data_IF_956955316200
#
_entry.id   IF_956955316200
#
_cell.length_a   1.000
_cell.length_b   1.000
_cell.length_c   1.000
_cell.angle_alpha   90.00
_cell.angle_beta   90.00
_cell.angle_gamma   90.00
#
_symmetry.space_group_name_H-M   'P 1'
#
loop_
_entity.id
_entity.type
_entity.pdbx_description
1 polymer ?
#
# COMPACT_ATOMS: atom_id res chain seq x y z
N UNK A 1 -27.24 -39.18 1.28
CA UNK A 1 -26.37 -38.77 2.27
C UNK A 1 -26.45 -37.54 2.28
N UNK A 2 -26.86 -36.51 2.89
CA UNK A 2 -26.63 -35.46 2.61
C UNK A 2 -24.78 -35.15 3.43
N UNK A 3 -24.24 -35.10 2.29
CA UNK A 3 -22.98 -34.04 2.25
C UNK A 3 -22.79 -33.34 3.58
N UNK A 4 -21.90 -33.11 4.42
CA UNK A 4 -21.54 -32.63 5.71
C UNK A 4 -20.54 -31.41 4.95
N UNK A 5 -21.39 -29.70 4.99
CA UNK A 5 -20.40 -29.11 4.64
C UNK A 5 -19.33 -29.11 4.86
N UNK A 6 -17.68 -29.60 3.94
CA UNK A 6 -16.82 -29.74 4.34
C UNK A 6 -16.21 -28.29 4.68
N UNK A 7 -15.95 -28.17 5.98
CA UNK A 7 -15.22 -26.79 6.43
C UNK A 7 -13.93 -26.38 5.89
N UNK A 8 -14.31 -25.23 5.09
CA UNK A 8 -13.19 -24.42 4.24
C UNK A 8 -11.65 -24.52 5.01
N UNK A 9 -10.65 -25.04 4.42
CA UNK A 9 -9.08 -24.78 4.83
C UNK A 9 -8.80 -23.45 4.35
N UNK A 10 -9.12 -22.21 4.57
CA UNK A 10 -8.96 -20.99 4.73
C UNK A 10 -7.34 -21.01 4.34
N UNK A 11 -6.18 -22.01 4.97
CA UNK A 11 -4.41 -21.62 4.41
C UNK A 11 -4.59 -22.43 3.12
N UNK A 12 -5.67 -23.92 3.02
CA UNK A 12 -5.44 -24.56 1.58
C UNK A 12 -6.13 -23.28 0.50
N UNK A 13 -7.10 -23.02 0.81
CA UNK A 13 -7.74 -21.68 -0.25
C UNK A 13 -6.78 -20.43 -0.24
N UNK A 14 -5.93 -20.16 0.68
CA UNK A 14 -5.09 -18.79 0.11
C UNK A 14 -4.10 -19.22 -0.78
N UNK A 15 -3.41 -20.54 -0.74
CA UNK A 15 -2.50 -20.72 -1.27
C UNK A 15 -2.98 -20.89 -2.73
N UNK A 16 -4.49 -21.70 -3.45
CA UNK A 16 -4.91 -21.00 -4.62
C UNK A 16 -5.31 -19.62 -4.77
N UNK A 17 -5.30 -19.20 -3.60
CA UNK A 17 -5.21 -17.11 -3.68
C UNK A 17 -4.06 -17.01 -4.94
N UNK A 18 -3.38 -17.24 -4.06
CA UNK A 18 -1.78 -16.50 -4.59
C UNK A 18 -1.53 -17.61 -6.28
N UNK A 19 -1.73 -18.64 -5.89
CA UNK A 19 -1.65 -18.92 -7.22
C UNK A 19 -2.32 -18.64 -8.27
N UNK A 20 -3.61 -18.22 -8.40
CA UNK A 20 -4.56 -17.45 -9.31
C UNK A 20 -4.11 -15.81 -9.30
N UNK A 21 -3.57 -15.28 -8.26
CA UNK A 21 -3.01 -13.80 -8.53
C UNK A 21 -1.69 -13.73 -9.06
N UNK A 22 -0.94 -14.48 -9.05
CA UNK A 22 0.13 -14.94 -9.90
C UNK A 22 -0.19 -15.26 -11.80
N UNK A 23 -1.53 -15.93 -11.85
CA UNK A 23 -1.85 -15.89 -13.15
C UNK A 23 -2.36 -14.60 -13.82
N UNK A 24 -3.30 -14.30 -12.94
CA UNK A 24 -4.02 -12.89 -13.26
C UNK A 24 -3.12 -11.65 -13.68
N UNK A 25 -1.68 -12.11 -13.47
CA UNK A 25 -0.15 -10.87 -13.59
C UNK A 25 -0.36 -10.17 -12.76
N UNK A 26 -0.62 -10.46 -11.12
CA UNK A 26 -0.30 -9.65 -10.05
C UNK A 26 1.08 -10.44 -9.48
N UNK A 27 2.30 -9.07 -9.13
CA UNK A 27 3.54 -9.40 -8.44
C UNK A 27 3.56 -10.13 -7.25
N UNK A 28 2.45 -9.39 -6.81
CA UNK A 28 2.39 -10.06 -4.97
C UNK A 28 0.98 -9.63 -4.41
N UNK A 29 1.01 -10.34 -3.79
CA UNK A 29 -0.30 -10.32 -2.86
C UNK A 29 -0.30 -10.89 -1.15
N UNK A 30 -0.91 -9.96 -0.42
CA UNK A 30 -1.04 -10.22 1.03
C UNK A 30 -1.91 -10.11 1.32
N UNK A 31 -2.37 -10.46 2.58
CA UNK A 31 -3.56 -10.83 3.52
C UNK A 31 -3.42 -9.85 4.77
N UNK A 32 -4.26 -8.68 5.43
CA UNK A 32 -4.16 -8.07 6.31
C UNK A 32 -5.44 -8.18 7.36
N UNK A 33 -5.17 -8.22 8.84
CA UNK A 33 -6.58 -7.47 9.06
C UNK A 33 -7.06 -5.96 9.06
N UNK A 34 -8.73 -6.23 9.78
CA UNK A 34 -9.22 -4.79 9.78
C UNK A 34 -8.81 -3.35 10.41
N UNK A 35 -7.91 -3.70 11.25
CA UNK A 35 -7.20 -2.73 12.22
C UNK A 35 -6.45 -1.53 11.61
N UNK A 36 -6.98 -0.68 11.55
CA UNK A 36 -6.74 0.39 10.73
C UNK A 36 -6.15 1.82 12.21
N UNK A 37 -6.48 1.52 13.37
CA UNK A 37 -6.40 2.57 14.17
C UNK A 37 -5.26 3.30 14.22
N UNK A 38 -3.91 3.12 13.68
CA UNK A 38 -2.54 4.22 14.05
C UNK A 38 -3.21 4.92 12.76
N UNK A 39 -3.37 4.07 11.48
CA UNK A 39 -3.57 5.13 10.19
C UNK A 39 -4.64 6.26 9.94
N UNK A 40 -5.70 5.54 11.06
CA UNK A 40 -6.79 6.69 10.81
C UNK A 40 -6.31 7.61 12.04
N UNK A 41 -5.42 8.11 13.04
CA UNK A 41 -5.65 8.78 13.99
C UNK A 41 -4.08 9.98 13.28
N UNK A 42 -3.14 9.03 12.30
CA UNK A 42 -2.91 9.94 11.09
C UNK A 42 -3.46 10.38 9.99
N UNK A 43 -4.14 10.04 9.30
CA UNK A 43 -5.48 10.64 8.61
C UNK A 43 -6.20 11.76 9.45
N UNK A 44 -6.79 11.73 10.23
CA UNK A 44 -7.21 12.72 11.11
C UNK A 44 -5.95 13.47 11.79
N UNK A 45 -5.31 13.86 11.99
CA UNK A 45 -3.90 14.56 12.28
C UNK A 45 -3.76 15.28 10.94
N UNK A 46 -3.22 14.71 9.66
CA UNK A 46 -3.26 15.48 8.50
C UNK A 46 -4.16 16.03 7.77
N UNK A 47 -5.66 15.34 7.87
CA UNK A 47 -7.07 16.39 7.57
C UNK A 47 -6.97 17.67 8.51
N UNK A 48 -6.55 18.14 9.92
CA UNK A 48 -6.73 18.78 10.82
C UNK A 48 -5.73 19.99 10.87
N UNK A 49 -4.58 19.39 10.14
CA UNK A 49 -3.42 20.21 9.57
C UNK A 49 -3.41 20.63 8.11
N UNK A 50 -4.78 20.43 7.64
CA UNK A 50 -5.24 21.32 5.53
C UNK A 50 -4.21 20.24 4.79
N UNK A 51 -3.62 19.35 5.29
CA UNK A 51 -2.93 19.54 4.18
C UNK A 51 -3.46 18.34 2.79
N UNK A 52 -4.74 18.15 2.78
CA UNK A 52 -6.05 17.63 1.79
C UNK A 52 -6.09 18.82 0.87
N UNK A 53 -5.65 19.69 1.08
CA UNK A 53 -5.73 20.88 -0.19
C UNK A 53 -7.08 21.16 -0.27
N UNK A 54 -7.78 21.15 -1.53
CA UNK A 54 -8.98 20.77 -1.88
C UNK A 54 -9.22 19.80 -2.12
N UNK A 55 -8.67 18.33 -1.91
CA UNK A 55 -9.47 17.38 -2.02
C UNK A 55 -10.91 17.49 -0.79
N UNK A 56 -12.02 17.89 -0.88
CA UNK A 56 -12.91 17.69 0.15
C UNK A 56 -13.18 16.69 0.49
N UNK A 57 -13.33 15.77 -0.61
CA UNK A 57 -14.07 14.49 -0.32
C UNK A 57 -13.67 13.81 0.76
N UNK A 58 -12.17 14.10 1.28
CA UNK A 58 -11.00 13.49 2.18
C UNK A 58 -11.76 13.60 3.65
N UNK A 59 -12.23 14.80 3.70
CA UNK A 59 -13.45 14.90 5.10
C UNK A 59 -14.77 14.48 4.70
N UNK A 60 -15.45 14.55 3.33
CA UNK A 60 -16.82 14.20 3.41
C UNK A 60 -16.85 12.45 3.53
N UNK A 61 -16.29 11.93 3.25
CA UNK A 61 -16.24 10.84 3.89
C UNK A 61 -16.68 10.02 5.04
N UNK A 62 -15.99 10.48 6.07
CA UNK A 62 -15.59 11.02 7.64
C UNK A 62 -14.61 9.76 7.52
N UNK A 63 -15.02 8.43 8.77
CA UNK A 63 -14.25 7.26 9.19
C UNK A 63 -14.13 6.38 8.09
N UNK A 64 -14.80 6.33 7.21
CA UNK A 64 -15.11 4.84 6.38
C UNK A 64 -13.66 4.73 5.41
N UNK A 65 -12.99 5.35 5.34
CA UNK A 65 -11.51 5.10 5.10
C UNK A 65 -10.85 4.29 6.03
N UNK A 66 -10.74 4.13 7.26
CA UNK A 66 -10.19 3.30 8.27
C UNK A 66 -11.16 2.33 8.67
N UNK A 67 -12.41 2.31 8.28
CA UNK A 67 -13.27 1.32 8.97
C UNK A 67 -13.60 0.66 7.49
N UNK A 68 -13.29 -0.64 7.50
CA UNK A 68 -13.57 -1.59 6.18
C UNK A 68 -15.12 -1.97 6.33
N UNK A 69 -15.30 -2.62 8.04
CA UNK A 69 -16.91 -2.88 8.11
C UNK A 69 -18.16 -2.19 7.35
N UNK A 70 -17.41 -0.40 7.41
CA UNK A 70 -18.19 0.36 6.32
C UNK A 70 -18.87 0.52 5.89
N UNK A 71 -17.75 -0.17 4.75
CA UNK A 71 -17.70 0.15 3.01
C UNK A 71 -18.42 -1.43 2.49
N UNK A 72 -17.87 -2.80 3.42
CA UNK A 72 -18.53 -3.99 2.88
C UNK A 72 -19.08 -4.58 4.79
N UNK A 73 -20.19 -5.29 4.31
CA UNK A 73 -20.61 -5.89 5.69
C UNK A 73 -19.65 -7.39 6.13
N UNK A 74 -19.93 -7.56 7.05
CA UNK A 74 -19.14 -8.75 7.94
C UNK A 74 -17.37 -8.47 7.40
N UNK A 75 -16.78 -7.33 6.45
CA UNK A 75 -15.72 -7.74 6.26
C UNK A 75 -14.51 -7.71 7.57
N UNK A 76 -13.94 -8.87 7.67
CA UNK A 76 -12.38 -9.28 8.34
C UNK A 76 -11.48 -9.72 7.58
N UNK A 77 -11.17 -9.21 6.46
CA UNK A 77 -10.02 -9.20 5.96
C UNK A 77 -9.82 -8.57 4.84
N UNK A 78 -8.44 -8.09 4.47
CA UNK A 78 -8.66 -7.33 3.18
C UNK A 78 -7.60 -8.16 2.56
N UNK A 79 -7.73 -8.41 1.06
CA UNK A 79 -6.59 -9.17 0.29
C UNK A 79 -5.99 -7.84 -0.59
N UNK A 80 -4.62 -7.44 -0.43
CA UNK A 80 -4.15 -6.27 -1.02
C UNK A 80 -2.98 -7.21 -2.14
N UNK A 81 -3.13 -6.76 -3.45
CA UNK A 81 -2.51 -6.70 -4.62
C UNK A 81 -1.44 -5.75 -4.86
N UNK A 82 -0.30 -6.09 -5.95
CA UNK A 82 0.30 -5.22 -6.26
C UNK A 82 0.55 -5.47 -7.81
N UNK A 83 0.56 -4.72 -8.58
CA UNK A 83 0.91 -4.55 -10.01
C UNK A 83 1.80 -3.55 -10.73
N UNK A 84 2.97 -4.15 -11.06
CA UNK A 84 4.05 -3.73 -11.77
C UNK A 84 3.64 -2.48 -12.97
N UNK A 85 3.55 -1.30 -13.38
CA UNK A 85 3.16 -0.74 -14.23
C UNK A 85 4.16 -0.37 -15.04
N UNK A 86 5.96 -0.23 -15.13
CA UNK A 86 6.61 -0.08 -15.99
C UNK A 86 7.13 -1.09 -17.12
N UNK A 87 6.29 -0.54 -18.32
CA UNK A 87 6.71 -1.68 -19.73
C UNK A 87 8.13 -1.82 -19.68
N UNK A 88 8.74 -3.51 -19.92
CA UNK A 88 9.97 -3.54 -20.61
C UNK A 88 10.65 -2.71 -21.95
N UNK A 89 9.59 -2.16 -22.39
CA UNK A 89 10.26 -1.44 -23.70
C UNK A 89 10.16 0.20 -23.95
N UNK A 90 9.61 0.58 -22.27
CA UNK A 90 9.15 2.01 -22.25
C UNK A 90 10.39 3.08 -22.79
N UNK A 91 10.43 4.01 -23.63
CA UNK A 91 12.15 5.02 -23.37
C UNK A 91 12.37 5.13 -22.32
N UNK A 92 13.16 5.35 -22.20
CA UNK A 92 13.73 5.64 -20.35
C UNK A 92 13.44 7.53 -20.71
N UNK A 93 13.12 7.20 -18.76
CA UNK A 93 13.05 8.56 -18.85
C UNK A 93 13.40 10.09 -19.47
N UNK A 94 14.79 9.82 -18.80
CA UNK A 94 15.74 10.98 -19.04
C UNK A 94 15.79 11.12 -20.82
N UNK A 95 15.54 10.00 -21.21
CA UNK A 95 15.47 10.28 -22.77
C UNK A 95 14.05 11.52 -23.30
N UNK A 96 13.14 11.37 -22.47
CA UNK A 96 12.29 11.52 -22.74
C UNK A 96 12.29 13.57 -22.23
N UNK A 97 12.81 13.61 -21.12
CA UNK A 97 12.74 14.62 -20.37
C UNK A 97 14.07 15.65 -21.03
N UNK A 98 15.25 15.13 -21.58
CA UNK A 98 16.00 16.06 -22.18
C UNK A 98 15.67 16.77 -23.46
N UNK A 99 14.32 15.80 -24.05
CA UNK A 99 13.85 16.57 -25.38
C UNK A 99 12.86 18.06 -25.24
N UNK A 100 13.38 18.91 -25.67
CA UNK A 100 12.38 20.22 -25.64
C UNK A 100 11.15 19.78 -26.06
N UNK A 101 11.12 19.28 -27.17
CA UNK A 101 9.60 19.16 -28.38
C UNK A 101 9.00 18.49 -27.63
N UNK A 102 9.22 17.22 -26.32
CA UNK A 102 7.95 16.51 -26.03
C UNK A 102 7.79 16.87 -24.44
N UNK A 103 6.11 16.73 -24.11
CA UNK A 103 5.55 16.33 -23.12
C UNK A 103 5.84 15.58 -22.34
N UNK A 104 6.24 14.88 -21.10
CA UNK A 104 6.67 14.15 -20.17
C UNK A 104 4.92 13.82 -19.36
N UNK A 105 4.71 12.77 -19.71
CA UNK A 105 3.45 11.81 -18.84
C UNK A 105 3.67 10.87 -17.98
N UNK A 106 3.27 11.12 -16.78
CA UNK A 106 3.82 10.44 -15.34
C UNK A 106 3.35 8.84 -16.01
N UNK A 107 4.19 7.96 -15.78
CA UNK A 107 4.58 6.60 -15.60
C UNK A 107 3.24 5.91 -15.74
N UNK A 108 2.89 6.05 -14.50
CA UNK A 108 1.36 5.78 -14.26
C UNK A 108 0.60 5.53 -14.90
N UNK A 109 0.36 6.71 -15.81
CA UNK A 109 -0.61 7.16 -16.86
C UNK A 109 -0.64 6.83 -18.28
N UNK A 110 0.36 5.90 -18.32
CA UNK A 110 0.88 5.16 -19.47
C UNK A 110 -0.39 4.09 -20.26
N UNK A 111 -0.62 3.88 -21.50
CA UNK A 111 -1.30 2.21 -21.55
C UNK A 111 -2.64 2.24 -21.50
N UNK A 112 -3.06 1.23 -21.03
CA UNK A 112 -4.58 1.38 -20.47
C UNK A 112 -4.71 1.62 -19.03
N UNK A 113 -6.06 2.78 -18.52
CA UNK A 113 -6.50 2.79 -17.56
C UNK A 113 -6.05 1.91 -16.52
N UNK A 114 -5.79 1.84 -15.81
CA UNK A 114 -4.65 0.53 -14.55
C UNK A 114 -6.08 0.69 -13.68
N UNK A 115 -7.03 1.43 -13.21
CA UNK A 115 -8.47 1.19 -12.50
C UNK A 115 -9.46 0.02 -13.40
N UNK A 116 -8.96 -0.01 -15.03
CA UNK A 116 -10.05 -0.71 -15.64
C UNK A 116 -9.44 -2.15 -15.73
N UNK A 117 -8.21 -2.22 -15.73
CA UNK A 117 -7.03 -3.51 -15.90
C UNK A 117 -7.34 -4.44 -14.57
N UNK A 118 -7.14 -3.42 -13.57
CA UNK A 118 -7.06 -3.64 -12.20
C UNK A 118 -8.07 -4.44 -11.83
N UNK A 119 -8.97 -3.95 -11.64
CA UNK A 119 -10.55 -4.29 -11.04
C UNK A 119 -11.34 -5.28 -11.93
N UNK A 120 -10.73 -5.81 -13.50
CA UNK A 120 -10.96 -6.56 -13.98
C UNK A 120 -10.32 -8.13 -13.47
N UNK A 121 -9.17 -7.75 -13.04
CA UNK A 121 -8.25 -8.96 -12.67
C UNK A 121 -8.79 -9.31 -11.44
N UNK A 122 -9.06 -8.16 -10.81
CA UNK A 122 -9.64 -8.87 -9.25
C UNK A 122 -10.58 -9.23 -8.73
N UNK A 123 -11.91 -9.11 -10.06
CA UNK A 123 -12.99 -9.30 -10.39
C UNK A 123 -13.14 -10.85 -10.85
N UNK A 124 -12.50 -11.27 -11.77
CA UNK A 124 -11.52 -12.55 -11.95
C UNK A 124 -11.03 -13.51 -10.73
N UNK A 125 -10.04 -12.92 -9.91
CA UNK A 125 -9.77 -13.10 -8.43
C UNK A 125 -10.95 -13.65 -7.96
N UNK A 126 -11.90 -13.21 -7.69
CA UNK A 126 -13.19 -12.93 -6.59
C UNK A 126 -14.28 -14.13 -7.26
N UNK A 127 -14.13 -14.04 -8.22
CA UNK A 127 -14.98 -15.30 -9.25
C UNK A 127 -14.16 -16.67 -9.09
N UNK A 128 -13.15 -16.90 -9.54
CA UNK A 128 -12.02 -18.22 -8.67
C UNK A 128 -12.76 -18.44 -7.55
N UNK A 129 -12.69 -17.77 -6.33
CA UNK A 129 -12.93 -17.96 -5.46
C UNK A 129 -14.37 -18.59 -4.91
N UNK A 130 -14.78 -17.92 -5.79
CA UNK A 130 -16.52 -17.98 -5.32
C UNK A 130 -16.52 -19.19 -6.12
N UNK A 131 -16.27 -19.61 -7.60
CA UNK A 131 -16.03 -21.27 -8.22
C UNK A 131 -15.43 -22.10 -6.70
N UNK A 132 -14.80 -21.93 -6.23
CA UNK A 132 -14.59 -23.19 -5.26
C UNK A 132 -14.74 -22.85 -4.31
N UNK A 133 -15.31 -22.15 -3.43
CA UNK A 133 -15.91 -22.37 -1.46
C UNK A 133 -17.43 -22.46 -2.13
N UNK A 134 -18.25 -21.66 -3.34
CA UNK A 134 -19.77 -20.71 -2.81
C UNK A 134 -19.31 -19.55 -2.84
N UNK A 135 -20.58 -18.89 -2.77
CA UNK A 135 -21.15 -17.49 -2.30
C UNK A 135 -20.48 -17.34 -1.30
N UNK A 136 -19.52 -16.06 -0.95
CA UNK A 136 -18.96 -15.16 0.11
C UNK A 136 -18.92 -13.54 -0.27
N UNK A 137 -19.30 -12.80 1.00
CA UNK A 137 -19.10 -11.61 0.96
C UNK A 137 -18.07 -10.43 0.29
N UNK A 138 -17.78 -9.90 -0.35
CA UNK A 138 -17.13 -9.34 -0.99
C UNK A 138 -16.92 -7.90 -2.14
N UNK A 139 -16.10 -7.21 -1.89
CA UNK A 139 -15.83 -6.49 -2.99
C UNK A 139 -14.52 -5.62 -3.29
N UNK A 140 -14.55 -5.54 -4.48
CA UNK A 140 -12.92 -5.17 -5.20
C UNK A 140 -12.84 -3.79 -5.30
N UNK A 141 -11.44 -2.76 -4.51
CA UNK A 141 -11.36 -1.36 -4.87
C UNK A 141 -10.22 -1.20 -5.65
N UNK A 142 -10.27 -0.21 -5.91
CA UNK A 142 -8.88 0.56 -7.12
C UNK A 142 -8.90 1.72 -6.60
N UNK A 143 -8.44 2.65 -5.65
CA UNK A 143 -7.94 4.37 -5.85
C UNK A 143 -9.37 4.96 -5.98
N UNK A 144 -10.24 4.94 -6.64
CA UNK A 144 -11.48 5.38 -6.66
C UNK A 144 -12.64 5.10 -5.04
N UNK A 145 -12.08 4.62 -3.92
CA UNK A 145 -13.04 4.61 -2.66
C UNK A 145 -12.63 5.21 -1.61
N UNK A 146 -13.18 5.09 -0.87
CA UNK A 146 -12.90 6.02 0.48
C UNK A 146 -11.72 4.66 0.92
N UNK A 147 -10.62 4.09 0.96
CA UNK A 147 -10.15 3.32 1.58
C UNK A 147 -8.71 3.62 1.61
N UNK A 148 -7.92 2.69 2.68
CA UNK A 148 -6.85 3.69 2.99
C UNK A 148 -5.53 2.31 2.55
N UNK A 149 -5.90 2.28 1.06
CA UNK A 149 -4.95 1.34 0.05
C UNK A 149 -3.63 0.98 0.57
N UNK A 150 -2.32 1.67 0.86
CA UNK A 150 -1.05 1.79 1.28
C UNK A 150 -0.90 1.41 2.82
N UNK A 151 -1.85 1.75 3.60
CA UNK A 151 -1.70 1.01 5.07
C UNK A 151 -2.33 -0.13 5.01
N UNK A 152 -2.95 -0.95 4.34
CA UNK A 152 -3.41 -2.37 4.30
C UNK A 152 -2.71 -3.09 3.10
N UNK A 153 -1.60 -2.44 1.94
CA UNK A 153 -0.53 -2.98 1.78
C UNK A 153 0.45 -3.24 2.24
N UNK A 154 0.69 -2.11 3.45
CA UNK A 154 1.92 -1.98 3.87
C UNK A 154 1.29 -3.15 5.11
N UNK A 155 0.76 -3.34 5.81
CA UNK A 155 -0.01 -3.85 7.20
C UNK A 155 0.12 -5.45 6.08
N UNK A 156 -0.06 -5.46 5.16
CA UNK A 156 -0.45 -7.38 4.56
C UNK A 156 1.61 -7.53 4.25
N UNK A 157 2.23 -6.72 4.12
CA UNK A 157 3.56 -7.20 3.67
C UNK A 157 3.96 -6.54 2.13
N UNK A 158 3.52 -6.07 2.04
CA UNK A 158 3.62 -5.46 0.23
C UNK A 158 4.91 -4.37 -0.08
N UNK A 159 5.29 -4.00 1.23
CA UNK A 159 5.83 -3.12 1.37
C UNK A 159 6.10 -1.96 3.02
N UNK A 160 6.95 -0.81 2.50
CA UNK A 160 6.59 -0.04 3.62
C UNK A 160 6.30 0.66 3.16
N UNK A 161 5.75 2.28 3.65
CA UNK A 161 5.66 3.58 3.52
C UNK A 161 6.88 4.70 3.52
N UNK A 162 7.45 5.13 2.39
CA UNK A 162 8.23 6.00 2.54
C UNK A 162 8.03 7.18 2.69
N UNK A 163 9.60 8.11 3.24
CA UNK A 163 9.21 9.24 3.42
C UNK A 163 8.37 10.89 2.33
N UNK A 164 8.42 10.04 1.18
CA UNK A 164 7.43 10.71 0.33
C UNK A 164 5.75 9.94 0.27
N UNK A 165 5.63 9.35 1.19
CA UNK A 165 4.46 8.96 1.32
C UNK A 165 3.57 7.90 0.66
N UNK A 166 4.71 7.26 -0.38
CA UNK A 166 4.07 6.23 -1.43
C UNK A 166 4.96 4.76 -0.41
N UNK A 167 4.00 3.61 -1.60
CA UNK A 167 4.69 2.49 -0.85
C UNK A 167 5.78 2.17 -1.67
N UNK A 168 6.85 1.21 -0.65
CA UNK A 168 7.60 1.10 -1.76
C UNK A 168 7.63 -0.72 -1.10
N UNK A 169 8.22 -1.41 -2.45
CA UNK A 169 8.83 -2.64 -2.28
C UNK A 169 10.29 -3.12 -3.04
N UNK A 170 11.11 -3.80 -2.04
CA UNK A 170 12.52 -4.05 -1.89
C UNK A 170 12.80 -4.26 -3.08
N UNK A 171 12.02 -4.83 -4.12
CA UNK A 171 12.24 -5.13 -5.67
C UNK A 171 11.62 -4.21 -6.99
N UNK A 172 10.31 -4.37 -6.34
CA UNK A 172 9.91 -3.02 -7.44
C UNK A 172 10.14 -1.19 -7.28
N UNK A 173 10.64 -1.15 -6.19
CA UNK A 173 10.29 0.40 -5.94
C UNK A 173 9.26 0.71 -5.22
N UNK A 174 8.58 1.88 -6.05
CA UNK A 174 7.07 2.31 -5.57
C UNK A 174 6.96 2.47 -7.02
N UNK A 175 7.03 1.31 -7.65
CA UNK A 175 6.70 1.41 -9.28
C UNK A 175 5.45 0.43 -9.66
N UNK A 176 4.39 0.24 -8.94
CA UNK A 176 3.23 -0.07 -8.92
C UNK A 176 2.18 0.21 -8.53
N UNK A 177 0.75 -0.39 -9.01
CA UNK A 177 -0.48 -0.13 -8.36
C UNK A 177 -0.88 -0.89 -7.61
N UNK A 178 -2.06 -0.57 -6.36
CA UNK A 178 -2.12 -1.27 -5.78
C UNK A 178 -3.91 -1.42 -5.72
N UNK A 179 -4.53 -2.51 -5.20
CA UNK A 179 -6.14 -2.82 -5.35
C UNK A 179 -6.05 -3.90 -4.57
N UNK A 180 -7.87 -3.58 -4.28
CA UNK A 180 -8.34 -4.36 -2.70
C UNK A 180 -9.10 -5.50 -2.99
N UNK A 181 -9.73 -6.59 -2.33
CA UNK A 181 -10.57 -7.40 -2.02
C UNK A 181 -10.97 -7.26 -0.66
N UNK A 182 -12.03 -6.68 -0.25
CA UNK A 182 -12.72 -6.75 1.39
C UNK A 182 -13.80 -7.81 1.52
N UNK A 183 -13.44 -8.90 2.18
CA UNK A 183 -13.41 -10.11 2.31
C UNK A 183 -14.41 -10.46 4.03
N UNK A 184 -15.34 -11.13 4.03
CA UNK A 184 -15.85 -12.04 4.84
C UNK A 184 -15.08 -13.08 5.55
N UNK A 185 -14.32 -13.75 4.16
CA UNK A 185 -13.42 -14.61 4.95
C UNK A 185 -12.62 -14.84 6.03
N UNK A 186 -12.61 -16.04 6.93
CA UNK A 186 -11.31 -15.30 7.55
C UNK A 186 -10.11 -16.03 7.05
N UNK A 187 -9.52 -15.30 6.29
CA UNK A 187 -8.11 -15.99 5.86
C UNK A 187 -6.98 -16.14 6.65
N UNK A 188 -5.67 -16.53 6.68
CA UNK A 188 -4.99 -16.34 7.33
C UNK A 188 -4.25 -15.07 7.26
N UNK A 189 -3.69 -14.51 8.26
CA UNK A 189 -2.80 -13.08 8.07
C UNK A 189 -1.41 -13.25 7.12
N UNK A 190 -0.99 -12.88 6.16
CA UNK A 190 0.23 -12.60 5.21
C UNK A 190 0.92 -12.09 6.60
N UNK A 191 2.57 -12.60 6.64
CA UNK A 191 3.85 -12.05 7.61
C UNK A 191 3.86 -10.12 6.98
N UNK A 192 3.19 -9.19 8.39
CA UNK A 192 3.99 -8.48 7.99
C UNK A 192 5.27 -8.02 7.98
N UNK A 193 6.07 -7.27 6.95
CA UNK A 193 7.27 -6.64 7.63
C UNK A 193 6.64 -5.74 8.97
N UNK A 194 7.54 -5.93 9.96
CA UNK A 194 7.02 -5.28 11.29
C UNK A 194 7.12 -3.74 11.28
N UNK A 195 6.72 -2.85 10.23
CA UNK A 195 7.14 -1.44 10.42
C UNK A 195 6.28 -1.00 12.03
N UNK A 196 7.84 -1.10 12.48
CA UNK A 196 7.68 0.57 13.57
C UNK A 196 7.43 1.66 12.79
N UNK A 197 6.42 1.64 12.86
CA UNK A 197 5.53 3.26 12.43
C UNK A 197 6.40 3.97 12.59
N UNK A 198 7.64 4.10 12.84
CA UNK A 198 8.25 5.78 13.14
C UNK A 198 7.28 6.79 12.29
N UNK A 199 6.23 6.81 12.41
CA UNK A 199 5.25 8.34 12.31
C UNK A 199 6.18 8.79 13.41
N UNK A 200 6.60 10.30 13.70
CA UNK A 200 7.42 10.39 14.71
C UNK A 200 6.61 10.76 15.75
N UNK A 201 6.19 10.45 16.81
CA UNK A 201 5.89 10.87 17.92
C UNK A 201 6.40 12.41 17.49
N UNK A 202 5.66 13.50 17.81
CA UNK A 202 5.20 14.71 18.18
C UNK A 202 7.49 15.40 18.68
N UNK A 203 8.21 15.85 17.87
CA UNK A 203 9.02 16.42 18.34
C UNK A 203 8.62 17.84 19.19
N UNK A 204 8.75 18.03 20.43
CA UNK A 204 8.43 19.11 21.42
C UNK A 204 10.15 19.42 21.12
N UNK A 205 10.14 20.84 20.61
CA UNK A 205 11.59 21.76 20.39
C UNK A 205 12.28 21.57 21.93
N UNK A 206 13.38 21.60 22.22
CA UNK A 206 14.52 22.56 22.94
C UNK A 206 15.59 22.35 22.62
N UNK A 207 16.45 22.75 22.85
CA UNK A 207 17.96 23.75 22.61
C UNK A 207 19.19 22.57 22.06
N UNK A 208 20.24 22.70 21.78
CA UNK A 208 21.09 22.39 21.93
C UNK A 208 22.21 22.25 23.23
N UNK A 209 22.89 21.00 22.34
CA UNK A 209 24.83 20.81 22.76
C UNK A 209 25.53 20.27 21.93
N UNK A 210 26.94 20.62 21.72
CA UNK A 210 27.66 20.10 21.53
C UNK A 210 28.25 19.25 22.18
N UNK A 211 29.24 17.87 21.19
CA UNK A 211 30.62 17.40 21.72
C UNK A 211 31.01 16.53 20.71
N UNK A 212 32.08 16.52 19.69
CA UNK A 212 33.18 15.70 18.96
C UNK A 212 33.51 14.62 20.00
N UNK A 213 33.78 13.11 19.48
CA UNK A 213 34.44 12.19 19.52
C UNK A 213 34.18 11.25 18.45
N UNK A 214 35.60 10.47 17.86
CA UNK A 214 35.58 10.17 16.41
C UNK A 214 35.90 8.38 17.21
N UNK A 215 36.01 7.63 16.00
CA UNK A 215 35.07 5.96 15.75
C UNK A 215 35.61 4.72 16.52
N UNK A 216 34.90 3.75 16.54
CA UNK A 216 35.28 2.35 16.62
C UNK A 216 34.10 1.95 16.49
N UNK A 217 34.27 0.08 15.80
CA UNK A 217 33.27 -0.87 15.52
C UNK A 217 32.37 -0.87 15.20
N UNK A 218 32.53 -1.24 13.32
CA UNK A 218 31.39 -2.46 12.73
C UNK A 218 31.13 -3.48 13.06
N UNK A 219 30.16 -3.82 13.79
CA UNK A 219 29.32 -4.98 14.25
C UNK A 219 28.39 -4.73 13.24
N UNK A 220 28.64 -5.90 12.47
CA UNK A 220 27.22 -6.27 11.97
C UNK A 220 26.05 -6.93 12.56
N UNK A 221 25.37 -6.53 12.25
CA UNK A 221 24.03 -6.74 13.48
C UNK A 221 22.97 -6.37 12.33
N UNK A 222 22.85 -7.18 11.50
CA UNK A 222 21.89 -7.26 10.59
C UNK A 222 20.39 -7.84 10.68
N UNK A 223 20.12 -7.51 11.92
CA UNK A 223 18.50 -7.68 12.20
C UNK A 223 17.80 -6.69 11.22
N UNK A 224 16.44 -7.39 10.14
CA UNK A 224 16.25 -6.87 9.44
C UNK A 224 15.11 -6.13 10.15
N UNK A 225 14.89 -4.94 9.50
CA UNK A 225 14.55 -3.35 10.20
C UNK A 225 13.54 -2.38 9.34
N UNK A 226 12.82 -2.81 8.90
CA UNK A 226 11.25 -2.41 8.74
C UNK A 226 11.21 -1.15 8.25
N UNK A 227 11.80 -0.02 7.93
CA UNK A 227 11.45 0.72 6.47
C UNK A 227 13.11 1.19 6.41
N UNK A 228 13.50 1.10 5.19
CA UNK A 228 14.43 1.02 4.49
C UNK A 228 14.56 2.58 4.10
N UNK A 229 13.64 3.16 4.17
CA UNK A 229 14.76 4.79 4.02
C UNK A 229 16.03 5.45 5.29
N UNK A 230 15.84 4.62 6.36
CA UNK A 230 16.90 5.41 6.80
C UNK A 230 17.14 7.02 7.04
N UNK A 231 18.63 7.12 6.67
CA UNK A 231 18.38 8.66 7.15
C UNK A 231 18.73 9.50 5.93
N UNK A 232 18.27 8.30 4.40
CA UNK A 232 17.71 9.41 3.61
C UNK A 232 17.13 10.73 3.20
N UNK A 233 17.32 11.18 2.38
CA UNK A 233 16.14 12.55 2.34
C UNK A 233 16.16 13.30 1.20
N UNK A 234 16.64 12.24 -0.11
CA UNK A 234 16.41 12.49 -1.51
C UNK A 234 15.22 13.09 -1.61
N UNK A 235 13.59 12.25 -1.60
CA UNK A 235 12.77 12.96 -1.74
C UNK A 235 12.05 14.29 -1.35
N UNK A 236 13.01 14.38 -0.15
CA UNK A 236 12.53 15.75 0.24
C UNK A 236 13.50 17.37 -0.28
N UNK A 237 14.66 16.71 -0.43
CA UNK A 237 15.29 17.42 -0.96
C UNK A 237 14.97 17.60 -2.81
N UNK A 238 14.82 16.99 -3.55
CA UNK A 238 14.43 16.65 -5.17
C UNK A 238 12.96 16.86 -5.41
N UNK A 239 12.15 17.48 -4.19
CA UNK A 239 10.96 17.64 -4.45
C UNK A 239 10.73 19.49 -5.00
N UNK A 240 10.17 19.75 -6.46
CA UNK A 240 10.50 20.69 -6.68
C UNK A 240 9.56 21.62 -6.32
N UNK A 241 8.33 21.89 -5.73
CA UNK A 241 7.42 22.76 -4.80
C UNK A 241 7.77 22.35 -3.39
N UNK A 242 8.42 21.72 -2.50
CA UNK A 242 8.95 21.52 -1.64
C UNK A 242 7.63 21.13 -0.53
N UNK A 243 6.47 20.29 -1.65
CA UNK A 243 5.48 19.62 -0.76
C UNK A 243 5.54 18.50 -0.28
N UNK A 244 7.01 17.90 0.08
CA UNK A 244 7.07 16.87 0.80
C UNK A 244 7.79 17.83 2.24
N UNK A 245 7.13 18.25 3.00
CA UNK A 245 7.50 19.44 4.60
C UNK A 245 8.02 18.44 5.15
N UNK A 246 7.90 17.00 5.05
CA UNK A 246 9.26 16.53 6.15
C UNK A 246 8.40 15.22 6.03
N UNK A 247 9.60 14.13 6.50
CA UNK A 247 8.78 12.44 6.41
C UNK A 247 7.89 12.47 6.78
N UNK A 248 7.28 11.57 5.74
CA UNK A 248 5.96 11.15 5.96
C UNK A 248 5.01 12.02 5.98
N UNK A 249 5.25 13.39 5.70
CA UNK A 249 4.16 14.43 5.55
C UNK A 249 4.23 15.22 4.09
N UNK A 250 3.19 15.11 3.45
CA UNK A 250 2.89 15.56 2.12
C UNK A 250 1.95 16.96 2.03
#
# INVERSE_FOLDING_TARGET
MPTTPQETDYTQLLQKIETWSKELGFQQLGVSDIDLTEHDKHLNDWIAAGFHGEMDYMHKHGSKRSHPEQLVDNTCRVISVRMDYMPPDCELSDAVLDNPELGFISRYALGRDYHKVMRKRLQKLSDKIKAEIGEFGYRVFVDSAPVLEKALAEKSGLGWIGKHTNLINQKAGSWFFLGEVYTDLPLPLSNSVKSNSVIPKTINSTKAESNKTEPDNVGDNTGDNDNHCGTCTACLDICPTKAIIAPYKV
#
